data_IF_827255419509
#
_entry.id   IF_827255419509
#
_cell.length_a   1.000
_cell.length_b   1.000
_cell.length_c   1.000
_cell.angle_alpha   90.00
_cell.angle_beta   90.00
_cell.angle_gamma   90.00
#
_symmetry.space_group_name_H-M   'P 1'
#
loop_
_entity.id
_entity.type
_entity.pdbx_description
1 polymer ?
#
# COMPACT_ATOMS: atom_id res chain seq x y z
N UNK A 1 2.16 -11.52 -13.01
CA UNK A 1 2.24 -12.94 -13.62
C UNK A 1 3.72 -13.06 -13.15
N UNK A 2 4.12 -14.59 -12.90
CA UNK A 2 5.32 -15.12 -12.57
C UNK A 2 5.43 -16.09 -13.82
N UNK A 3 6.43 -16.84 -14.52
CA UNK A 3 6.72 -17.72 -15.51
C UNK A 3 6.52 -18.69 -14.55
N UNK A 4 5.72 -19.79 -15.24
CA UNK A 4 5.08 -21.05 -14.51
C UNK A 4 6.22 -22.03 -14.72
N UNK A 5 7.49 -22.13 -15.25
CA UNK A 5 8.82 -22.81 -14.93
C UNK A 5 9.36 -22.15 -13.81
N UNK A 6 9.71 -20.58 -13.77
CA UNK A 6 10.26 -20.05 -12.76
C UNK A 6 9.42 -19.18 -11.95
N UNK A 7 8.54 -19.81 -10.93
CA UNK A 7 7.91 -18.56 -10.39
C UNK A 7 8.47 -17.41 -9.78
N UNK A 8 9.52 -17.20 -9.26
CA UNK A 8 10.95 -16.47 -8.91
C UNK A 8 11.07 -15.28 -9.84
N UNK A 9 10.69 -15.71 -11.29
CA UNK A 9 10.43 -14.50 -12.39
C UNK A 9 9.32 -14.25 -12.70
N UNK A 10 9.30 -12.33 -12.64
CA UNK A 10 7.97 -11.89 -12.82
C UNK A 10 7.98 -11.73 -14.57
N UNK A 11 7.10 -11.95 -15.16
CA UNK A 11 6.96 -12.31 -16.84
C UNK A 11 5.79 -11.21 -17.19
N UNK A 12 4.91 -11.01 -16.53
CA UNK A 12 4.18 -9.90 -17.07
C UNK A 12 3.32 -9.19 -15.51
N UNK A 13 3.36 -7.53 -15.63
CA UNK A 13 2.74 -7.13 -14.62
C UNK A 13 1.39 -6.35 -15.31
N UNK A 14 0.20 -6.22 -14.65
CA UNK A 14 -1.29 -5.42 -14.50
C UNK A 14 -1.72 -4.58 -14.27
N UNK A 15 -2.94 -4.17 -14.32
CA UNK A 15 -3.86 -3.60 -13.86
C UNK A 15 -2.29 -1.59 -13.80
N UNK A 16 -2.67 -1.43 -14.85
CA UNK A 16 -1.71 -0.18 -15.80
C UNK A 16 -2.85 1.19 -15.92
N UNK A 17 -4.01 1.17 -15.47
CA UNK A 17 -5.46 1.84 -15.83
C UNK A 17 -5.20 2.96 -15.01
N UNK A 18 -3.95 3.67 -13.91
CA UNK A 18 -3.59 4.55 -13.03
C UNK A 18 -1.85 4.60 -13.71
N UNK A 19 -1.61 4.61 -14.17
CA UNK A 19 -0.42 4.40 -15.21
C UNK A 19 -0.29 5.92 -15.10
N UNK A 20 1.20 6.92 -15.11
CA UNK A 20 1.42 8.00 -15.23
C UNK A 20 2.88 8.72 -15.05
N UNK A 21 3.28 9.15 -15.49
CA UNK A 21 4.84 10.25 -15.29
C UNK A 21 4.64 10.58 -14.17
N UNK A 22 5.55 10.16 -12.73
CA UNK A 22 5.66 10.73 -11.84
C UNK A 22 6.99 10.29 -10.89
N UNK A 23 7.05 10.97 -9.56
CA UNK A 23 8.00 10.56 -8.69
C UNK A 23 7.92 8.64 -8.01
N UNK A 24 8.73 8.13 -8.53
CA UNK A 24 8.77 6.68 -8.23
C UNK A 24 8.60 6.33 -6.87
N UNK A 25 9.01 7.16 -5.85
CA UNK A 25 8.80 6.93 -4.72
C UNK A 25 7.34 6.78 -3.89
N UNK A 26 6.21 7.80 -4.88
CA UNK A 26 5.06 7.58 -4.70
C UNK A 26 4.75 5.84 -4.79
N UNK A 27 5.14 5.05 -6.06
CA UNK A 27 4.80 3.90 -6.02
C UNK A 27 5.35 2.94 -4.85
N UNK A 28 6.60 3.35 -4.75
CA UNK A 28 7.57 2.75 -3.17
C UNK A 28 6.64 2.50 -2.31
N UNK A 29 6.06 3.88 -1.49
CA UNK A 29 5.58 4.34 -0.69
C UNK A 29 3.88 3.74 -0.60
N UNK A 30 3.50 3.72 -1.79
CA UNK A 30 2.47 3.07 -2.07
C UNK A 30 2.50 1.18 -1.26
N UNK A 31 3.53 0.91 -2.25
CA UNK A 31 4.05 -1.00 -2.11
C UNK A 31 4.09 -0.89 -0.60
N UNK A 32 4.84 -0.35 0.22
CA UNK A 32 5.33 -0.04 1.52
C UNK A 32 4.06 -0.08 2.55
N UNK A 33 3.19 0.42 2.30
CA UNK A 33 2.07 0.93 2.95
C UNK A 33 0.89 -0.61 2.92
N UNK A 34 1.01 -1.48 1.39
CA UNK A 34 0.36 -2.62 1.80
C UNK A 34 1.55 -3.69 2.31
N UNK A 35 2.65 -3.52 2.18
CA UNK A 35 3.53 -4.72 2.92
C UNK A 35 3.36 -4.95 4.47
N UNK A 36 3.38 -6.41 4.35
CA UNK A 36 3.41 -6.70 5.89
C UNK A 36 4.81 -6.55 6.83
N UNK A 37 4.80 -6.18 7.56
CA UNK A 37 6.16 -6.06 8.58
C UNK A 37 5.82 -7.04 9.80
N UNK A 38 6.77 -7.64 10.57
CA UNK A 38 6.65 -8.87 11.38
C UNK A 38 6.39 -7.38 12.57
N UNK A 39 6.80 -6.11 12.33
CA UNK A 39 6.56 -5.71 13.39
C UNK A 39 5.27 -4.93 13.72
N UNK A 40 4.31 -5.00 13.11
CA UNK A 40 3.26 -4.53 12.81
C UNK A 40 2.23 -4.97 13.78
N UNK A 41 1.52 -4.40 14.37
CA UNK A 41 0.07 -5.07 15.46
C UNK A 41 -0.58 -5.63 14.56
N UNK A 42 -0.78 -6.52 14.68
CA UNK A 42 -1.81 -8.05 14.26
C UNK A 42 -3.51 -7.35 14.55
N UNK A 43 -3.63 -6.31 14.91
CA UNK A 43 -5.08 -6.13 14.82
C UNK A 43 -5.31 -4.84 14.12
N UNK A 44 -4.24 -4.12 13.39
CA UNK A 44 -4.00 -3.23 12.42
C UNK A 44 -3.96 -3.95 10.80
N UNK A 45 -5.28 -4.37 10.03
CA UNK A 45 -5.27 -4.57 9.02
C UNK A 45 -4.74 -3.72 8.15
N UNK A 46 -3.74 -3.26 7.38
CA UNK A 46 -3.35 -2.84 6.62
C UNK A 46 -3.85 -2.95 5.60
N UNK A 47 -3.87 -2.33 4.39
CA UNK A 47 -4.67 -2.71 2.82
C UNK A 47 -4.30 -3.78 2.16
N UNK A 48 -2.98 -4.46 2.56
CA UNK A 48 -2.76 -5.57 2.19
C UNK A 48 -3.32 -6.29 1.57
N UNK A 49 -3.04 -7.77 1.17
CA UNK A 49 -3.80 -9.25 0.91
C UNK A 49 -3.69 -10.05 1.86
N UNK A 50 -5.13 -11.36 2.39
CA UNK A 50 -4.88 -11.73 3.39
C UNK A 50 -4.06 -13.12 2.82
N UNK A 51 -3.18 -13.21 4.60
CA UNK A 51 -2.01 -14.24 4.47
C UNK A 51 -0.65 -13.72 3.88
N UNK A 52 -0.57 -12.32 3.35
CA UNK A 52 0.52 -11.95 2.75
C UNK A 52 2.10 -11.92 4.40
N UNK A 53 1.09 -11.96 5.38
CA UNK A 53 2.23 -11.72 6.35
C UNK A 53 2.59 -13.20 7.10
N UNK A 54 2.17 -14.25 5.90
CA UNK A 54 2.62 -15.85 6.64
C UNK A 54 3.78 -15.92 5.61
N UNK A 55 3.83 -15.45 4.69
CA UNK A 55 4.71 -15.55 3.50
C UNK A 55 6.39 -15.61 4.24
N UNK A 56 6.65 -15.44 5.08
CA UNK A 56 8.04 -15.20 5.43
C UNK A 56 8.26 -13.84 4.21
N UNK A 57 8.04 -12.94 4.39
CA UNK A 57 8.51 -11.78 3.08
C UNK A 57 9.40 -10.88 4.23
N UNK A 58 10.57 -10.31 3.51
CA UNK A 58 11.19 -8.88 3.87
C UNK A 58 10.34 -8.00 4.65
N UNK A 59 11.30 -7.72 6.18
CA UNK A 59 10.91 -6.42 6.52
C UNK A 59 10.39 -4.88 5.31
N UNK A 60 9.93 -4.42 6.22
CA UNK A 60 10.17 -3.12 5.13
C UNK A 60 11.11 -2.27 5.23
N UNK A 61 11.91 -2.45 6.27
CA UNK A 61 13.32 -1.91 6.45
C UNK A 61 14.49 -2.64 5.21
N UNK A 62 14.12 -3.94 5.45
CA UNK A 62 15.36 -4.55 4.52
C UNK A 62 14.55 -4.26 3.15
N UNK A 63 13.17 -4.52 2.80
CA UNK A 63 12.85 -4.07 1.43
C UNK A 63 13.39 -2.63 0.99
N UNK A 64 13.06 -1.77 1.73
CA UNK A 64 13.40 -0.58 1.15
C UNK A 64 15.17 0.38 1.19
N UNK A 65 16.04 -0.87 1.98
CA UNK A 65 17.80 -0.96 1.56
C UNK A 65 17.91 -1.20 0.08
N UNK A 66 17.58 -2.78 0.46
CA UNK A 66 17.23 -3.65 -0.89
C UNK A 66 17.02 -2.13 -2.28
N UNK A 67 15.79 -1.96 -2.08
CA UNK A 67 15.30 -0.70 -3.47
C UNK A 67 16.38 0.25 -3.65
N UNK A 68 17.08 1.11 -2.32
CA UNK A 68 17.81 2.32 -2.10
C UNK A 68 18.95 1.98 -3.08
N UNK A 69 19.49 0.02 -2.63
CA UNK A 69 20.71 0.20 -3.47
C UNK A 69 20.69 -0.23 -5.18
N UNK A 70 19.36 -0.53 -5.41
CA UNK A 70 19.09 -1.13 -6.48
C UNK A 70 18.68 -0.02 -7.70
N UNK A 71 18.03 1.10 -7.04
CA UNK A 71 17.17 1.90 -7.79
C UNK A 71 18.38 3.37 -7.86
N UNK A 72 19.46 3.68 -6.77
CA UNK A 72 20.24 4.46 -6.66
C UNK A 72 19.40 5.82 -6.02
N UNK A 73 18.01 5.85 -5.24
CA UNK A 73 16.97 6.63 -4.97
C UNK A 73 17.55 7.37 -3.49
N UNK A 74 17.64 8.41 -3.22
CA UNK A 74 17.22 8.81 -2.47
C UNK A 74 16.10 8.69 -0.88
N UNK A 75 16.11 7.69 -0.46
CA UNK A 75 14.76 7.27 0.21
C UNK A 75 15.08 7.78 1.88
N UNK A 76 15.90 8.86 2.46
CA UNK A 76 16.09 9.62 3.58
C UNK A 76 14.64 10.19 3.95
N UNK A 77 13.92 10.24 3.13
CA UNK A 77 12.64 11.18 3.46
C UNK A 77 11.23 9.84 2.96
N UNK A 78 11.48 8.29 3.24
CA UNK A 78 10.65 7.42 2.73
C UNK A 78 9.36 7.18 3.34
N UNK A 79 9.64 8.31 4.89
CA UNK A 79 7.75 8.44 5.86
C UNK A 79 7.25 9.13 5.27
N UNK A 80 7.64 10.34 4.40
CA UNK A 80 6.55 11.12 3.93
C UNK A 80 5.90 10.52 2.53
N UNK A 81 6.53 9.91 1.74
CA UNK A 81 5.88 8.85 0.83
C UNK A 81 4.94 7.48 1.23
N UNK A 82 5.72 6.79 2.68
CA UNK A 82 4.36 6.44 3.18
C UNK A 82 3.27 6.77 3.92
N UNK A 83 3.63 8.19 4.17
CA UNK A 83 2.34 8.84 5.14
C UNK A 83 1.40 8.88 3.46
N UNK A 84 2.03 9.38 2.75
CA UNK A 84 0.91 10.22 1.42
C UNK A 84 0.27 9.01 0.58
N UNK A 85 1.12 7.30 1.15
CA UNK A 85 0.00 6.64 0.56
C UNK A 85 -1.17 5.99 1.60
N UNK A 86 -0.81 6.45 2.93
CA UNK A 86 -2.32 6.27 3.84
C UNK A 86 -3.11 6.88 3.36
N UNK A 87 -3.08 8.11 3.50
CA UNK A 87 -3.82 9.62 3.06
C UNK A 87 -4.45 9.04 1.30
N UNK A 88 -3.50 8.82 0.65
CA UNK A 88 -4.42 8.24 -0.78
C UNK A 88 -5.33 6.74 -0.68
N UNK A 89 -4.81 5.86 -0.01
CA UNK A 89 -5.62 4.94 0.35
C UNK A 89 -6.87 4.93 1.17
N UNK A 90 -6.86 6.12 2.27
CA UNK A 90 -8.34 6.84 3.04
C UNK A 90 -9.23 7.36 1.93
N UNK A 91 -8.84 8.01 0.94
CA UNK A 91 -9.26 8.97 0.00
C UNK A 91 -9.75 7.95 -1.26
N UNK A 92 -9.54 6.47 -1.35
CA UNK A 92 -9.83 5.65 -2.46
C UNK A 92 -11.09 4.78 -1.25
N UNK A 93 -10.84 4.40 -0.20
CA UNK A 93 -11.86 4.19 0.26
C UNK A 93 -13.23 4.78 0.54
N UNK A 94 -12.76 6.65 0.84
CA UNK A 94 -13.64 7.16 0.95
C UNK A 94 -14.53 7.37 -0.07
N UNK A 95 -14.40 7.41 -1.42
CA UNK A 95 -14.39 7.20 -2.80
C UNK A 95 -15.56 5.73 -3.44
N UNK A 96 -15.18 4.90 -3.01
CA UNK A 96 -15.53 3.79 -3.01
C UNK A 96 -16.86 3.91 -1.81
N UNK A 97 -16.99 4.12 -0.87
CA UNK A 97 -18.17 4.13 0.28
C UNK A 97 -19.16 5.45 -0.47
N UNK A 98 -18.60 6.45 -1.00
CA UNK A 98 -19.49 7.67 -1.59
C UNK A 98 -20.13 6.82 -2.92
N UNK A 99 -19.50 5.98 -4.13
CA UNK A 99 -20.08 5.03 -4.82
C UNK A 99 -21.63 4.23 -5.06
N UNK A 100 -20.86 3.95 -3.40
CA UNK A 100 -22.19 2.77 -2.65
C UNK A 100 -23.94 3.88 -2.22
N UNK A 101 -23.48 4.72 -1.58
CA UNK A 101 -23.83 5.48 -1.14
C UNK A 101 -24.93 6.45 -2.37
N UNK A 102 -24.34 6.82 -3.55
CA UNK A 102 -25.02 7.29 -4.29
C UNK A 102 -25.79 6.31 -5.47
N UNK A 103 -25.57 4.98 -5.06
CA UNK A 103 -26.28 3.87 -6.11
C UNK A 103 -25.49 3.19 -6.96
N UNK A 104 -24.49 4.12 -6.97
CA UNK A 104 -23.68 3.73 -8.42
C UNK A 104 -22.52 2.25 -8.22
N UNK A 105 -22.50 2.10 -6.97
CA UNK A 105 -22.19 0.44 -6.73
C UNK A 105 -23.31 -0.24 -5.77
N UNK A 106 -23.30 -1.60 -5.61
CA UNK A 106 -24.48 -2.34 -4.73
C UNK A 106 -23.64 -3.30 -4.37
N UNK A 107 -22.64 -3.27 -4.07
CA UNK A 107 -21.54 -4.23 -3.07
C UNK A 107 -22.14 -3.58 -1.60
N UNK A 108 -22.34 -4.41 -0.70
CA UNK A 108 -23.13 -4.03 0.89
C UNK A 108 -21.34 -3.89 1.30
N UNK A 109 -20.43 -4.35 1.14
CA UNK A 109 -18.81 -3.99 1.73
C UNK A 109 -18.46 -2.90 1.45
N UNK A 110 -18.81 -2.10 0.64
CA UNK A 110 -18.66 -0.14 0.51
C UNK A 110 -19.55 0.01 1.62
N UNK A 111 -20.34 -0.06 2.57
CA UNK A 111 -21.27 0.32 3.42
C UNK A 111 -20.23 0.97 4.47
N UNK A 112 -19.48 0.15 4.85
CA UNK A 112 -18.61 0.45 6.28
C UNK A 112 -17.21 0.04 6.00
N UNK A 113 -16.80 0.29 4.30
CA UNK A 113 -15.47 0.53 4.09
C UNK A 113 -14.34 1.85 4.83
N UNK A 114 -15.41 2.67 4.56
CA UNK A 114 -15.21 3.84 5.15
C UNK A 114 -15.04 4.32 6.61
N UNK A 115 -15.40 3.51 7.59
CA UNK A 115 -15.18 3.34 8.87
C UNK A 115 -13.77 2.95 9.44
N UNK A 116 -12.68 2.76 8.38
CA UNK A 116 -11.70 2.46 8.46
C UNK A 116 -10.33 3.99 8.29
N UNK A 117 -10.70 4.82 8.04
CA UNK A 117 -10.61 6.09 7.52
C UNK A 117 -9.69 6.64 8.62
N UNK A 118 -9.93 6.77 10.08
CA UNK A 118 -9.13 7.36 11.28
C UNK A 118 -7.90 6.87 10.95
N UNK A 119 -7.65 5.44 11.07
CA UNK A 119 -6.79 4.82 11.25
C UNK A 119 -5.76 5.24 10.53
N UNK A 120 -5.75 5.25 8.79
CA UNK A 120 -4.98 5.17 7.82
C UNK A 120 -4.67 7.19 8.15
N UNK A 121 -5.17 7.67 8.95
CA UNK A 121 -4.90 9.67 9.09
C UNK A 121 -3.95 9.21 10.34
N UNK A 122 -4.35 8.84 11.02
CA UNK A 122 -3.37 8.61 12.54
C UNK A 122 -2.72 8.33 12.09
N UNK A 123 -2.58 7.12 11.32
CA UNK A 123 -0.77 6.16 11.15
C UNK A 123 0.05 7.42 10.07
N UNK A 124 -0.68 8.48 9.24
CA UNK A 124 0.08 8.96 8.41
C UNK A 124 0.24 10.48 9.66
N UNK A 125 -0.08 10.66 10.12
CA UNK A 125 0.29 11.53 11.52
C UNK A 125 1.96 11.10 12.11
N UNK A 126 1.60 10.11 12.58
CA UNK A 126 2.85 9.25 13.25
C UNK A 126 3.64 8.96 12.34
N UNK A 127 3.83 9.19 11.33
CA UNK A 127 5.12 9.12 10.31
C UNK A 127 5.00 10.36 10.01
N UNK A 128 4.85 11.24 10.21
CA UNK A 128 4.94 12.75 9.78
C UNK A 128 5.87 13.23 11.23
N UNK A 129 5.50 12.85 12.24
CA UNK A 129 5.91 13.51 13.80
C UNK A 129 7.24 13.07 14.03
N UNK A 130 7.74 12.45 12.90
CA UNK A 130 9.71 12.07 12.93
C UNK A 130 10.00 13.17 12.85
#
# INVERSE_FOLDING_TARGET
>A
MFKADNPDEVHAIFDWDMTTLGDPLIDFGTLLNYWPDPDDDPDVVRGGHAGLNQMGLPSRSQLTEYYAEKSLLDLESIYWYEAFAQWKTATVLQQLHYRWKVGDSTDERMETIADGLPRFIQKAEELLSV
#
